data_IF_142951287681
#
_entry.id   IF_142951287681
#
_cell.length_a   1.000
_cell.length_b   1.000
_cell.length_c   1.000
_cell.angle_alpha   90.00
_cell.angle_beta   90.00
_cell.angle_gamma   90.00
#
_symmetry.space_group_name_H-M   'P 1'
#
loop_
_entity.id
_entity.type
_entity.pdbx_description
1 polymer ?
#
# COMPACT_ATOMS: atom_id res chain seq x y z
N UNK A 1 -26.40 -11.26 10.73
CA UNK A 1 -25.33 -11.63 10.78
C UNK A 1 -24.00 -11.04 9.94
N UNK A 2 -23.18 -10.14 10.30
CA UNK A 2 -21.95 -9.59 10.03
C UNK A 2 -20.89 -10.42 9.62
N UNK A 3 -20.31 -10.60 8.33
CA UNK A 3 -19.50 -11.10 7.84
C UNK A 3 -17.59 -10.69 8.62
N UNK A 4 -17.21 -12.05 8.47
CA UNK A 4 -15.90 -11.74 9.48
C UNK A 4 -15.02 -10.88 8.81
N UNK A 5 -15.34 -10.51 7.67
CA UNK A 5 -14.08 -9.41 6.74
C UNK A 5 -14.37 -8.11 7.25
N UNK A 6 -15.99 -8.07 7.24
CA UNK A 6 -16.74 -6.62 8.42
C UNK A 6 -15.96 -6.80 8.94
N UNK A 7 -15.88 -7.46 10.14
CA UNK A 7 -15.51 -7.47 11.74
C UNK A 7 -14.01 -7.05 11.76
N UNK A 8 -13.08 -7.52 10.67
CA UNK A 8 -12.18 -7.59 10.99
C UNK A 8 -11.54 -6.06 10.24
N UNK A 9 -12.48 -5.82 9.27
CA UNK A 9 -12.00 -4.34 8.72
C UNK A 9 -12.34 -3.08 9.79
N UNK A 10 -13.41 -3.32 10.40
CA UNK A 10 -13.95 -2.70 11.45
C UNK A 10 -12.83 -2.85 12.98
N UNK A 11 -12.53 -3.60 13.33
CA UNK A 11 -11.46 -3.70 14.32
C UNK A 11 -10.26 -3.04 14.34
N UNK A 12 -9.64 -3.41 12.54
CA UNK A 12 -8.14 -2.83 12.12
C UNK A 12 -8.19 -0.91 11.61
N UNK A 13 -9.56 -0.76 11.49
CA UNK A 13 -9.93 0.83 11.59
C UNK A 13 -9.87 1.31 13.13
N UNK A 14 -10.70 0.41 13.98
CA UNK A 14 -10.73 1.01 15.67
C UNK A 14 -9.33 1.16 15.91
N UNK A 15 -8.52 0.01 15.51
CA UNK A 15 -7.26 0.31 15.77
C UNK A 15 -5.93 1.58 15.39
N UNK A 16 -6.37 1.67 14.11
CA UNK A 16 -5.67 2.52 13.42
C UNK A 16 -6.03 4.09 13.48
N UNK A 17 -7.51 4.16 14.38
CA UNK A 17 -7.96 5.44 14.54
C UNK A 17 -7.23 6.05 15.97
N UNK A 18 -6.79 4.94 17.03
CA UNK A 18 -6.44 5.07 18.30
C UNK A 18 -5.02 5.47 18.21
N UNK A 19 -4.53 5.37 16.87
CA UNK A 19 -2.90 5.38 16.96
C UNK A 19 -2.77 6.72 16.59
N UNK A 20 -1.59 7.53 17.19
CA UNK A 20 -1.16 8.84 16.33
C UNK A 20 -1.24 9.36 15.08
N UNK A 21 0.07 8.17 14.96
CA UNK A 21 0.78 7.56 13.48
C UNK A 21 0.76 6.37 12.79
N UNK A 22 0.83 6.61 11.41
CA UNK A 22 1.08 4.58 11.06
C UNK A 22 1.89 5.00 9.45
N UNK A 23 2.56 4.09 9.17
CA UNK A 23 3.08 3.68 7.94
C UNK A 23 2.97 2.91 7.11
N UNK A 24 3.10 2.58 5.91
CA UNK A 24 3.34 1.70 4.83
C UNK A 24 4.14 1.00 4.75
N UNK A 25 3.86 0.16 4.38
CA UNK A 25 4.97 -1.25 3.61
C UNK A 25 4.19 -1.88 2.26
N UNK A 26 4.96 -1.51 0.62
CA UNK A 26 4.66 -1.91 -0.39
C UNK A 26 5.52 -3.46 -0.54
N UNK A 27 4.99 -4.33 -0.80
CA UNK A 27 5.85 -5.78 -1.31
C UNK A 27 5.12 -6.26 -2.83
N UNK A 28 5.74 -6.35 -3.69
CA UNK A 28 5.78 -6.78 -5.25
C UNK A 28 5.38 -7.70 -5.35
N UNK A 29 4.30 -8.35 -6.29
CA UNK A 29 3.79 -9.67 -5.97
C UNK A 29 3.92 -9.83 -7.72
N UNK A 30 4.36 -11.22 -7.95
CA UNK A 30 3.87 -10.91 -9.54
C UNK A 30 3.04 -12.22 -9.71
N UNK A 31 1.84 -11.93 -10.06
CA UNK A 31 0.75 -13.56 -10.93
C UNK A 31 1.61 -13.89 -11.93
N UNK A 32 1.52 -15.52 -12.09
CA UNK A 32 1.84 -16.03 -13.43
C UNK A 32 1.55 -15.66 -14.45
N UNK A 33 0.11 -14.98 -14.32
CA UNK A 33 -0.65 -14.32 -15.46
C UNK A 33 0.15 -12.59 -16.01
N UNK A 34 1.43 -12.29 -15.55
CA UNK A 34 1.70 -10.79 -15.71
C UNK A 34 0.87 -9.75 -15.22
N UNK A 35 -0.22 -9.72 -14.11
CA UNK A 35 -0.54 -9.02 -13.01
C UNK A 35 0.31 -8.67 -12.54
N UNK A 36 1.27 -7.40 -12.06
CA UNK A 36 1.79 -6.65 -11.07
C UNK A 36 0.94 -6.68 -9.77
N UNK A 37 0.86 -7.07 -8.37
CA UNK A 37 0.36 -6.75 -7.60
C UNK A 37 0.98 -5.81 -6.45
N UNK A 38 0.70 -5.22 -5.90
CA UNK A 38 1.23 -4.68 -4.57
C UNK A 38 0.82 -4.67 -3.34
N UNK A 39 1.24 -5.86 -2.20
CA UNK A 39 0.63 -6.15 -1.31
C UNK A 39 0.93 -4.95 -0.15
N UNK A 40 -0.19 -4.57 0.26
CA UNK A 40 0.08 -3.10 1.29
C UNK A 40 -0.55 -3.50 2.82
N UNK A 41 0.79 -3.56 3.11
CA UNK A 41 0.69 -3.27 4.90
C UNK A 41 0.50 -2.12 5.63
N UNK A 42 -0.16 -2.07 6.74
CA UNK A 42 0.08 -0.51 7.43
C UNK A 42 0.69 -1.14 9.15
N UNK A 43 1.96 0.00 9.34
CA UNK A 43 2.56 -0.37 10.31
C UNK A 43 2.08 0.97 11.04
N UNK A 44 1.85 0.09 12.56
CA UNK A 44 1.49 1.17 13.75
C UNK A 44 2.03 1.45 14.96
N UNK A 45 2.09 2.01 15.80
CA UNK A 45 2.96 1.95 17.11
C UNK A 45 1.61 2.66 17.70
N UNK A 46 1.58 1.87 19.11
CA UNK A 46 0.51 2.20 20.07
C UNK A 46 1.06 3.40 21.09
N UNK A 47 -0.12 3.83 21.30
CA UNK A 47 0.48 4.64 22.64
C UNK A 47 1.19 4.07 23.83
N UNK A 48 1.83 2.61 24.13
CA UNK A 48 2.04 1.80 24.87
C UNK A 48 3.70 1.46 24.37
N UNK A 49 4.00 2.00 23.34
CA UNK A 49 5.20 1.41 21.89
C UNK A 49 5.05 0.40 21.47
N UNK A 50 4.31 -0.50 21.10
CA UNK A 50 4.37 -2.13 20.97
C UNK A 50 3.95 -1.70 19.20
N UNK A 51 4.67 -2.28 18.61
CA UNK A 51 5.23 -1.87 17.09
C UNK A 51 3.67 -3.35 16.69
N UNK A 52 3.27 -3.11 15.93
CA UNK A 52 2.02 -3.83 14.76
C UNK A 52 1.88 -3.54 13.19
N UNK A 53 2.02 -4.90 12.41
CA UNK A 53 2.00 -4.85 11.10
C UNK A 53 1.28 -5.49 10.83
N UNK A 54 -0.18 -4.83 10.25
CA UNK A 54 -1.51 -5.77 9.51
C UNK A 54 -1.61 -5.24 8.26
N UNK A 55 -1.83 -6.47 7.72
CA UNK A 55 -2.46 -6.35 6.03
C UNK A 55 -3.92 -5.21 5.91
N UNK A 56 -3.04 -4.62 4.91
CA UNK A 56 -4.51 -3.20 4.44
C UNK A 56 -5.52 -3.63 3.63
N UNK A 57 -4.39 -4.61 2.53
CA UNK A 57 -5.01 -4.76 1.18
C UNK A 57 -4.31 -5.23 0.13
N UNK A 58 -4.61 -5.51 -1.19
CA UNK A 58 -4.00 -5.79 -2.50
C UNK A 58 -4.12 -4.30 -3.35
N UNK A 59 -3.34 -3.83 -3.93
CA UNK A 59 -3.49 -3.29 -5.34
C UNK A 59 -3.13 -4.02 -6.82
N UNK A 60 -4.57 -4.17 -7.47
CA UNK A 60 -4.09 -4.63 -8.61
C UNK A 60 -3.32 -3.87 -9.46
N UNK A 61 -2.10 -3.97 -10.18
CA UNK A 61 -1.67 -3.11 -11.67
C UNK A 61 -2.50 -3.59 -12.45
N UNK A 62 -3.52 -3.10 -13.88
CA UNK A 62 -3.35 -3.36 -14.97
C UNK A 62 -2.28 -3.53 -15.71
N UNK A 63 -2.46 -3.65 -16.88
CA UNK A 63 -1.20 -3.69 -17.53
C UNK A 63 -0.09 -2.39 -18.06
N UNK A 64 -0.84 -1.02 -17.46
CA UNK A 64 -0.19 0.28 -17.22
C UNK A 64 0.59 0.45 -15.86
N UNK A 65 1.67 -0.64 -15.45
CA UNK A 65 2.27 -0.45 -14.62
C UNK A 65 2.65 1.35 -14.40
N UNK A 66 1.86 1.55 -13.27
CA UNK A 66 2.52 3.35 -13.23
C UNK A 66 2.55 3.66 -12.02
N UNK A 67 3.08 4.47 -11.34
CA UNK A 67 3.04 4.86 -10.07
C UNK A 67 1.63 5.68 -9.63
N UNK A 68 0.95 6.05 -10.89
CA UNK A 68 -0.30 6.94 -10.95
C UNK A 68 -1.14 5.57 -10.52
N UNK A 69 -0.92 4.64 -11.11
CA UNK A 69 -2.29 3.30 -10.56
C UNK A 69 -2.02 2.67 -9.53
N UNK A 70 -0.87 2.44 -8.89
CA UNK A 70 -0.36 2.60 -7.50
C UNK A 70 -1.29 3.51 -6.49
N UNK A 71 -1.18 5.05 -7.05
CA UNK A 71 -1.67 6.22 -6.08
C UNK A 71 -2.93 5.62 -6.23
N UNK A 72 -3.67 5.88 -6.89
CA UNK A 72 -4.99 5.25 -7.59
C UNK A 72 -5.84 4.35 -6.48
N UNK A 73 -4.93 3.17 -6.52
CA UNK A 73 -5.26 1.99 -5.61
C UNK A 73 -5.55 2.14 -4.32
N UNK A 74 -4.22 3.23 -3.80
CA UNK A 74 -4.51 3.19 -2.44
C UNK A 74 -5.07 4.43 -2.10
N UNK A 75 -5.47 5.27 -3.02
CA UNK A 75 -6.47 5.95 -2.44
C UNK A 75 -7.75 5.52 -2.24
N UNK A 76 -8.48 4.30 -2.99
CA UNK A 76 -9.57 3.67 -3.03
C UNK A 76 -9.12 2.66 -1.79
N UNK A 77 -8.36 2.27 -1.55
CA UNK A 77 -7.74 1.42 -0.56
C UNK A 77 -8.07 2.03 1.04
N UNK A 78 -7.75 3.42 1.23
CA UNK A 78 -8.27 4.13 2.27
C UNK A 78 -10.01 4.59 2.44
N UNK A 79 -10.35 4.38 1.44
CA UNK A 79 -11.77 4.81 1.20
C UNK A 79 -12.37 3.76 1.71
N UNK A 80 -12.37 2.01 0.89
CA UNK A 80 -12.88 1.21 1.23
C UNK A 80 -12.65 0.88 2.96
N UNK A 81 -11.22 1.14 3.56
CA UNK A 81 -11.25 0.97 4.56
C UNK A 81 -12.07 1.88 6.00
N UNK A 82 -12.52 3.10 5.16
CA UNK A 82 -12.85 4.74 6.02
C UNK A 82 -11.57 5.32 6.42
N UNK A 83 -10.65 4.97 6.30
CA UNK A 83 -9.20 5.79 6.64
C UNK A 83 -9.38 7.12 5.89
N UNK A 84 -10.44 8.09 5.62
CA UNK A 84 -10.14 9.17 5.63
C UNK A 84 -9.63 10.80 6.41
N UNK A 85 -8.93 10.38 6.93
CA UNK A 85 -7.86 11.26 7.80
C UNK A 85 -6.26 10.85 7.43
N UNK A 86 -6.41 9.86 6.48
CA UNK A 86 -5.18 9.34 5.84
C UNK A 86 -4.07 10.67 6.39
N UNK A 87 -4.60 11.52 5.83
CA UNK A 87 -3.42 12.65 4.91
C UNK A 87 -2.83 13.52 6.20
N UNK A 88 -2.87 13.04 7.50
CA UNK A 88 -2.70 13.73 8.48
C UNK A 88 -1.79 12.44 9.61
N UNK A 89 -2.22 11.52 9.02
CA UNK A 89 -1.49 10.06 10.45
C UNK A 89 -0.38 9.61 9.49
N UNK A 90 -0.40 9.47 7.99
CA UNK A 90 0.50 8.84 7.60
C UNK A 90 1.72 9.24 7.34
N UNK A 91 2.73 8.67 8.14
CA UNK A 91 4.41 9.88 8.04
C UNK A 91 5.05 9.12 7.38
N UNK A 92 5.30 7.41 6.76
CA UNK A 92 6.06 6.90 5.92
C UNK A 92 5.22 6.00 4.81
N UNK A 93 6.04 6.24 3.54
CA UNK A 93 5.80 5.05 2.46
C UNK A 93 7.22 4.15 2.36
N UNK A 94 7.29 3.15 2.58
CA UNK A 94 8.05 2.20 2.16
C UNK A 94 7.82 1.08 1.39
N UNK A 95 8.69 1.31 -0.28
CA UNK A 95 8.47 0.37 -1.51
C UNK A 95 9.74 -0.11 -1.11
N UNK A 96 9.87 -1.37 -2.10
CA UNK A 96 11.14 -1.97 -2.72
C UNK A 96 11.45 -0.67 -4.10
N UNK A 97 12.86 -1.04 -4.35
CA UNK A 97 13.27 0.35 -5.23
C UNK A 97 12.88 0.14 -6.99
N UNK A 98 11.99 -0.97 -6.88
CA UNK A 98 11.16 -1.42 -8.24
C UNK A 98 10.96 0.54 -8.89
N UNK A 99 11.03 0.35 -10.18
CA UNK A 99 11.05 1.20 -11.21
C UNK A 99 9.77 2.25 -10.96
N UNK A 100 8.22 0.95 -10.74
CA UNK A 100 7.10 1.69 -10.79
C UNK A 100 6.55 2.17 -9.37
N UNK A 101 7.45 1.84 -8.16
CA UNK A 101 7.69 2.52 -7.00
C UNK A 101 8.63 3.42 -6.50
N UNK A 102 9.10 3.84 -7.27
CA UNK A 102 10.19 5.03 -7.33
C UNK A 102 9.80 6.69 -8.20
N UNK A 103 8.82 6.33 -9.20
CA UNK A 103 8.01 7.03 -10.30
C UNK A 103 8.78 6.95 -11.19
N UNK A 104 9.72 6.06 -11.31
CA UNK A 104 11.04 6.11 -12.86
C UNK A 104 10.56 5.57 -13.48
N UNK A 105 10.45 6.05 -15.14
CA UNK A 105 10.00 5.44 -16.14
C UNK A 105 11.04 4.43 -16.94
N UNK A 106 11.03 3.12 -16.86
CA UNK A 106 12.16 2.46 -17.75
C UNK A 106 11.92 2.52 -19.30
N UNK A 107 10.92 3.04 -19.93
CA UNK A 107 10.83 3.17 -21.06
C UNK A 107 12.17 4.32 -22.17
N UNK A 108 13.03 3.69 -22.44
CA UNK A 108 13.45 4.20 -23.01
C UNK A 108 14.05 3.43 -24.29
N UNK A 109 13.88 3.44 -25.75
CA UNK A 109 13.84 3.05 -27.02
C UNK A 109 13.92 1.43 -26.88
N UNK A 110 12.93 0.51 -26.13
CA UNK A 110 12.84 -1.24 -26.26
C UNK A 110 13.67 -1.45 -25.55
N UNK A 111 14.70 -0.99 -24.26
CA UNK A 111 15.97 -1.33 -23.79
C UNK A 111 15.25 -1.34 -22.43
N UNK A 112 15.55 -2.30 -21.01
CA UNK A 112 15.36 -2.52 -20.02
C UNK A 112 16.83 -1.59 -19.45
N UNK A 113 16.57 -0.58 -19.32
CA UNK A 113 18.19 0.33 -18.34
C UNK A 113 17.58 0.79 -17.47
N UNK A 114 17.38 0.21 -16.50
CA UNK A 114 17.26 0.50 -15.01
C UNK A 114 18.69 1.36 -14.57
N UNK A 115 19.37 1.91 -14.77
CA UNK A 115 20.65 2.52 -14.34
C UNK A 115 20.32 2.84 -12.79
N UNK A 116 20.73 1.93 -11.94
CA UNK A 116 20.81 1.93 -10.61
C UNK A 116 22.43 2.37 -10.72
N UNK A 117 22.77 3.15 -10.44
CA UNK A 117 24.13 4.34 -10.22
C UNK A 117 25.32 3.45 -9.71
#
# INVERSE_FOLDING_TARGET
MQSIAHTISGELRAKLQSVEFWGLLFDGSEDITKTEQEIVYIVSVSNNGEYASDFLGLIELGADRTAQAITDGLVRLFQDTGLDDWANKLVAVCTDGAAVNVGMSCLNNNKVTCDLG
#
